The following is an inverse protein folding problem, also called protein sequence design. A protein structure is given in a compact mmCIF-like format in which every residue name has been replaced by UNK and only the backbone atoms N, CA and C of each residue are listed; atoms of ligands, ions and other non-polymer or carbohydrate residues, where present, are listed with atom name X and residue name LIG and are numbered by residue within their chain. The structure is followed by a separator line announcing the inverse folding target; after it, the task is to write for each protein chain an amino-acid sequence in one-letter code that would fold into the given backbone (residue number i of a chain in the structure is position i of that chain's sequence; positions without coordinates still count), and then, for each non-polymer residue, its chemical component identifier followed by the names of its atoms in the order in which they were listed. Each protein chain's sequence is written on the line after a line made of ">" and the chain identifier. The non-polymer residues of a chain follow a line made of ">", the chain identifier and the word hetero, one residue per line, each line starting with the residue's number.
data_IF_795359864847
#
_entry.id   IF_795359864847
#
_cell.length_a   1.000
_cell.length_b   1.000
_cell.length_c   1.000
_cell.angle_alpha   90.00
_cell.angle_beta   90.00
_cell.angle_gamma   90.00
#
_symmetry.space_group_name_H-M   'P 1'
#
loop_
_entity.id
_entity.type
_entity.pdbx_description
1 polymer ?
#
# COMPACT_ATOMS: atom_id res chain seq x y z
N UNK A 1 1.89 14.26 -18.46
CA UNK A 1 2.43 13.33 -17.62
C UNK A 1 1.97 11.97 -18.55
N UNK A 2 2.70 11.44 -18.35
CA UNK A 2 2.38 9.11 -18.98
C UNK A 2 3.22 8.36 -18.23
N UNK A 3 2.07 7.50 -17.74
CA UNK A 3 2.67 6.96 -16.50
C UNK A 3 2.74 5.37 -17.56
N UNK A 4 4.13 4.54 -17.29
CA UNK A 4 4.47 3.39 -18.38
C UNK A 4 3.81 2.32 -17.36
N UNK A 5 4.45 1.93 -16.42
CA UNK A 5 4.28 1.12 -15.35
C UNK A 5 3.74 1.37 -14.24
N UNK A 6 3.06 1.29 -13.06
CA UNK A 6 3.08 0.97 -11.37
C UNK A 6 3.88 -0.29 -11.17
N UNK A 7 4.51 -0.07 -9.94
CA UNK A 7 4.68 -1.13 -8.80
C UNK A 7 4.38 -0.75 -7.35
N UNK A 8 3.48 -2.00 -7.31
CA UNK A 8 2.44 -1.35 -5.62
C UNK A 8 2.73 -2.90 -5.02
N UNK A 9 3.43 -2.54 -3.53
CA UNK A 9 3.46 -3.33 -2.66
C UNK A 9 3.11 -2.76 -1.63
N UNK A 10 2.64 -3.96 -0.67
CA UNK A 10 1.79 -4.31 0.60
C UNK A 10 1.15 -3.05 1.02
N UNK A 11 0.15 -2.69 0.17
CA UNK A 11 -1.03 -2.22 -0.11
C UNK A 11 -2.29 -2.47 -0.25
N UNK A 12 -3.00 -2.90 1.03
CA UNK A 12 -4.41 -3.50 1.00
C UNK A 12 -4.42 -4.85 0.64
N UNK A 13 -4.62 -5.09 -0.50
CA UNK A 13 -4.34 -7.04 -0.95
C UNK A 13 -3.33 -6.90 -2.09
N UNK A 14 -2.93 -5.87 -2.20
CA UNK A 14 -1.71 -5.57 -3.29
C UNK A 14 -0.53 -6.09 -2.63
N UNK A 15 -0.58 -7.16 -2.12
CA UNK A 15 1.18 -7.59 -1.56
C UNK A 15 2.39 -7.37 -2.57
N UNK A 16 2.18 -7.82 -3.78
CA UNK A 16 3.29 -7.14 -4.75
C UNK A 16 3.00 -7.21 -6.13
N UNK A 17 2.41 -6.14 -6.63
CA UNK A 17 1.39 -6.47 -8.16
C UNK A 17 2.34 -4.97 -8.88
N UNK A 18 2.87 -5.53 -10.10
CA UNK A 18 3.08 -4.55 -11.15
C UNK A 18 2.02 -4.55 -12.24
N UNK A 19 1.79 -3.51 -12.96
CA UNK A 19 0.70 -3.24 -14.33
C UNK A 19 1.96 -1.86 -14.95
N UNK A 20 1.43 -2.63 -16.28
CA UNK A 20 2.10 -2.02 -17.46
C UNK A 20 0.90 -1.35 -17.69
N UNK A 21 1.09 -0.27 -18.03
CA UNK A 21 -0.26 0.94 -18.84
C UNK A 21 -0.03 1.17 -20.46
N UNK A 22 -1.07 0.66 -21.12
CA UNK A 22 -0.94 0.76 -22.57
C UNK A 22 -1.16 1.78 -22.91
N UNK A 23 -0.76 1.92 -24.42
CA UNK A 23 -0.44 3.57 -25.06
C UNK A 23 -1.63 4.22 -25.02
N UNK A 24 -3.13 3.59 -25.05
CA UNK A 24 -4.08 4.59 -25.11
C UNK A 24 -5.23 4.35 -24.11
N UNK A 25 -5.46 3.11 -23.82
CA UNK A 25 -6.18 2.84 -22.36
C UNK A 25 -5.58 1.55 -21.95
N UNK A 26 -6.22 1.03 -20.74
CA UNK A 26 -5.87 -0.01 -20.22
C UNK A 26 -7.15 -0.32 -19.16
N UNK A 27 -7.73 -1.76 -19.45
CA UNK A 27 -8.58 -2.19 -18.24
C UNK A 27 -7.95 -3.37 -17.25
N UNK A 28 -8.34 -2.71 -16.51
CA UNK A 28 -9.02 -3.67 -15.35
C UNK A 28 -9.75 -4.85 -15.50
N UNK A 29 -9.44 -6.17 -15.55
CA UNK A 29 -10.48 -7.13 -15.18
C UNK A 29 -10.50 -8.06 -13.97
N UNK A 30 -11.24 -8.67 -13.89
CA UNK A 30 -11.13 -9.60 -12.58
C UNK A 30 -12.39 -9.82 -11.65
N UNK A 31 -12.13 -10.66 -10.60
CA UNK A 31 -13.23 -11.31 -10.07
C UNK A 31 -13.66 -9.97 -8.79
N UNK A 32 -14.54 -9.79 -8.33
CA UNK A 32 -14.53 -8.93 -7.27
C UNK A 32 -13.89 -9.32 -6.30
N UNK A 33 -13.20 -8.51 -5.41
CA UNK A 33 -11.95 -8.48 -4.78
C UNK A 33 -10.69 -8.86 -4.64
N UNK A 34 -10.53 -8.72 -6.24
CA UNK A 34 -9.33 -9.05 -6.63
C UNK A 34 -8.00 -7.80 -6.72
N UNK A 35 -8.32 -7.02 -6.23
CA UNK A 35 -7.36 -5.89 -5.96
C UNK A 35 -7.83 -4.62 -6.82
N UNK A 36 -8.38 -4.83 -7.78
CA UNK A 36 -8.62 -3.76 -9.08
C UNK A 36 -8.80 -2.25 -8.64
N UNK A 37 -9.85 -2.11 -7.74
CA UNK A 37 -9.96 -0.78 -6.95
C UNK A 37 -9.01 -0.17 -5.94
N UNK A 38 -8.30 -1.26 -5.45
CA UNK A 38 -7.13 -0.91 -4.50
C UNK A 38 -6.22 -0.47 -5.84
N UNK A 39 -5.54 -0.83 -6.49
CA UNK A 39 -4.82 -0.84 -7.35
C UNK A 39 -5.16 0.80 -8.21
N UNK A 40 -5.92 1.16 -8.31
CA UNK A 40 -6.57 2.69 -8.46
C UNK A 40 -6.60 3.25 -7.49
N UNK A 41 -6.99 2.92 -6.40
CA UNK A 41 -6.86 3.40 -5.07
C UNK A 41 -5.27 4.32 -4.51
N UNK A 42 -4.86 3.24 -4.98
CA UNK A 42 -2.98 2.80 -4.75
C UNK A 42 -2.45 4.28 -5.52
N UNK A 43 -3.12 4.70 -7.09
CA UNK A 43 -2.29 5.04 -8.20
C UNK A 43 -3.22 6.90 -7.09
N UNK A 44 -4.24 6.88 -7.45
CA UNK A 44 -4.80 8.19 -7.20
C UNK A 44 -4.33 8.51 -5.99
N UNK A 45 -3.79 7.78 -4.63
CA UNK A 45 -3.12 8.26 -3.47
C UNK A 45 -2.06 8.94 -3.68
N UNK A 46 -1.11 8.12 -4.28
CA UNK A 46 0.29 8.62 -4.93
C UNK A 46 0.45 10.30 -5.66
N UNK A 47 -0.21 10.17 -6.61
CA UNK A 47 -0.44 11.55 -7.08
C UNK A 47 -1.21 12.02 -7.05
N UNK A 48 -2.46 12.41 -6.05
CA UNK A 48 -3.06 13.37 -5.42
C UNK A 48 -2.89 13.87 -4.27
N UNK A 49 -2.26 12.96 -3.60
CA UNK A 49 -2.38 13.34 -1.77
C UNK A 49 -3.33 13.61 -1.21
N UNK A 50 -4.48 12.60 -1.82
CA UNK A 50 -5.77 13.45 -1.12
C UNK A 50 -6.29 12.71 0.16
N UNK A 51 -5.45 11.72 0.58
CA UNK A 51 -6.06 11.00 1.77
C UNK A 51 -5.11 10.61 2.81
N UNK A 52 -5.79 11.05 4.03
CA UNK A 52 -4.73 10.08 5.25
C UNK A 52 -4.62 9.14 5.04
N UNK A 53 -3.15 8.29 5.20
CA UNK A 53 -2.79 7.03 4.79
C UNK A 53 -2.90 6.54 6.53
N UNK A 54 -3.96 5.25 6.30
CA UNK A 54 -3.76 4.93 8.24
C UNK A 54 -3.47 3.37 7.52
N UNK A 55 -3.57 2.60 8.92
CA UNK A 55 -3.25 0.90 9.29
C UNK A 55 -4.00 -0.08 8.22
N UNK A 56 -5.03 0.73 7.63
CA UNK A 56 -5.59 -0.14 6.67
C UNK A 56 -5.62 -0.11 5.63
N UNK A 57 -4.49 0.77 4.91
CA UNK A 57 -4.04 0.63 3.93
C UNK A 57 -2.90 -0.44 3.60
N UNK A 58 -1.98 -0.60 4.61
CA UNK A 58 -1.37 -1.52 4.52
C UNK A 58 -1.42 -3.18 4.76
N UNK A 59 -0.96 -3.92 3.70
CA UNK A 59 -1.86 -5.64 3.93
C UNK A 59 -1.59 -6.02 5.25
N UNK A 60 -2.55 -6.76 5.48
CA UNK A 60 -3.00 -7.30 6.83
C UNK A 60 -2.03 -8.17 7.17
N UNK A 61 -1.35 -8.79 6.25
CA UNK A 61 -0.15 -10.15 6.68
C UNK A 61 1.32 -9.26 7.35
N UNK A 62 1.47 -7.96 6.93
CA UNK A 62 2.63 -7.80 7.74
C UNK A 62 2.30 -6.49 8.66
N UNK A 63 0.87 -6.63 9.24
CA UNK A 63 0.94 -6.44 10.92
C UNK A 63 1.59 -6.70 12.13
N UNK A 64 1.67 -7.95 11.44
CA UNK A 64 2.59 -8.64 12.83
C UNK A 64 3.73 -8.18 13.17
N UNK A 65 4.20 -7.98 11.67
CA UNK A 65 5.91 -7.35 11.66
C UNK A 65 5.41 -5.84 11.93
N UNK A 66 4.72 -5.08 11.73
CA UNK A 66 4.66 -3.39 12.16
C UNK A 66 4.41 -3.76 13.95
N UNK A 67 3.28 -4.51 14.21
CA UNK A 67 3.46 -4.83 15.81
C UNK A 67 4.76 -4.68 16.47
N UNK A 68 5.33 -6.07 16.07
CA UNK A 68 6.62 -6.20 16.49
C UNK A 68 7.92 -5.20 16.32
N UNK A 69 7.72 -4.17 15.52
CA UNK A 69 8.46 -2.95 15.47
C UNK A 69 8.14 -2.24 16.73
N UNK A 70 6.76 -1.67 16.92
CA UNK A 70 6.00 -0.78 17.38
C UNK A 70 6.76 -0.99 18.93
N UNK A 71 6.36 -2.54 19.52
CA UNK A 71 6.96 -3.06 20.45
C UNK A 71 8.27 -2.81 20.94
N UNK A 72 9.21 -3.20 19.88
CA UNK A 72 10.70 -2.70 20.22
C UNK A 72 11.24 -1.23 20.12
N UNK A 73 10.59 -0.46 19.61
CA UNK A 73 10.58 1.01 20.24
C UNK A 73 9.80 1.53 21.55
N UNK A 74 8.81 0.88 21.97
CA UNK A 74 8.10 1.36 23.18
C UNK A 74 9.32 0.95 24.42
N UNK A 75 9.93 -0.34 24.56
CA UNK A 75 11.09 -0.88 24.71
C UNK A 75 12.22 0.01 25.15
N UNK A 76 12.68 0.27 23.78
CA UNK A 76 13.58 1.10 23.87
C UNK A 76 13.54 2.34 24.28
N UNK A 77 12.48 2.88 24.49
CA UNK A 77 12.27 4.94 25.15
C UNK A 77 12.14 4.78 26.19
N UNK A 78 11.78 3.28 26.92
CA UNK A 78 12.13 3.29 28.34
C UNK A 78 12.94 3.10 29.32
N UNK A 79 14.03 3.37 28.59
CA UNK A 79 15.80 3.23 29.00
C UNK A 79 16.10 4.77 29.06
N UNK A 80 15.61 5.77 28.44
CA UNK A 80 16.26 7.41 28.71
C UNK A 80 15.50 8.15 29.69
N UNK A 81 14.73 7.43 30.17
CA UNK A 81 14.05 8.24 31.45
C UNK A 81 14.19 8.01 32.77
N UNK A 82 14.95 7.47 33.08
CA UNK A 82 16.13 6.92 34.56
C UNK A 82 17.29 7.79 34.30
#
# INVERSE_FOLDING_TARGET
>A
MKIQSVHIRNYRKLKNCHIDFGEKETVLVGANNSGKTSAISAIVWFLKNTDRFTLKEFTATNWASINEIGEKWLEHDSVDEA
#
